data_IF_902639408919
#
_entry.id   IF_902639408919
#
_cell.length_a   1.000
_cell.length_b   1.000
_cell.length_c   1.000
_cell.angle_alpha   90.00
_cell.angle_beta   90.00
_cell.angle_gamma   90.00
#
_symmetry.space_group_name_H-M   'P 1'
#
loop_
_entity.id
_entity.type
_entity.pdbx_description
1 polymer ?
#
# COMPACT_ATOMS: atom_id res chain seq x y z
N UNK A 1 -21.62 -8.02 -2.86
CA UNK A 1 -20.53 -8.31 -3.94
C UNK A 1 -19.07 -8.19 -3.73
N UNK A 2 -18.09 -8.88 -3.86
CA UNK A 2 -16.62 -9.14 -3.35
C UNK A 2 -16.34 -7.27 -4.12
N UNK A 3 -15.13 -6.80 -2.44
CA UNK A 3 -14.38 -5.74 -3.44
C UNK A 3 -13.27 -5.80 -3.55
N UNK A 4 -12.89 -5.17 -4.86
CA UNK A 4 -11.86 -5.29 -5.77
C UNK A 4 -10.42 -5.01 -5.12
N UNK A 5 -9.93 -6.06 -4.82
CA UNK A 5 -8.27 -5.51 -4.16
C UNK A 5 -7.19 -4.68 -4.55
N UNK A 6 -6.69 -3.74 -4.20
CA UNK A 6 -5.45 -3.27 -4.75
C UNK A 6 -4.29 -4.13 -5.42
N UNK A 7 -3.66 -4.30 -6.72
CA UNK A 7 -2.98 -5.09 -7.76
C UNK A 7 -1.53 -4.12 -7.14
N UNK A 8 -0.45 -4.79 -7.82
CA UNK A 8 1.18 -4.65 -7.04
C UNK A 8 1.43 -3.02 -6.95
N UNK A 9 1.25 -2.81 -8.69
CA UNK A 9 1.76 -1.20 -8.54
C UNK A 9 0.39 -0.27 -7.51
N UNK A 10 -0.96 -0.45 -7.79
CA UNK A 10 -1.80 0.37 -6.67
C UNK A 10 -1.24 0.10 -4.92
N UNK A 11 -0.48 -0.95 -4.59
CA UNK A 11 -0.44 -1.57 -3.29
C UNK A 11 1.04 -0.11 -3.46
N UNK A 12 2.01 -0.47 -4.03
CA UNK A 12 3.11 -0.06 -3.88
C UNK A 12 2.59 2.04 -3.52
N UNK A 13 1.54 2.50 -4.60
CA UNK A 13 1.00 3.82 -4.25
C UNK A 13 0.34 4.25 -3.01
N UNK A 14 -0.46 2.94 -2.04
CA UNK A 14 -0.94 3.04 -1.14
C UNK A 14 0.31 3.24 0.04
N UNK A 15 0.79 2.62 -0.03
CA UNK A 15 2.43 2.20 0.54
C UNK A 15 2.92 3.46 0.36
N UNK A 16 3.47 4.19 -0.45
CA UNK A 16 3.91 5.60 -0.40
C UNK A 16 3.12 6.82 0.43
N UNK A 17 2.32 6.63 0.02
CA UNK A 17 1.05 7.53 0.43
C UNK A 17 0.70 7.39 1.70
N UNK A 18 1.08 6.48 2.75
CA UNK A 18 1.00 5.81 4.00
C UNK A 18 -0.47 5.77 4.27
N UNK A 19 -1.44 6.10 3.82
CA UNK A 19 -2.60 6.03 3.98
C UNK A 19 -3.14 4.53 4.12
N UNK A 20 -4.20 4.37 4.94
CA UNK A 20 -4.29 2.87 5.66
C UNK A 20 -6.25 2.87 5.51
N UNK A 21 -6.74 1.91 5.14
CA UNK A 21 -7.89 1.40 4.81
C UNK A 21 -8.64 0.92 6.32
N UNK A 22 -9.87 1.66 6.47
CA UNK A 22 -10.82 0.96 7.87
C UNK A 22 -11.66 0.09 6.71
N UNK A 23 -11.46 -1.27 6.87
CA UNK A 23 -12.40 -2.45 6.09
C UNK A 23 -13.57 -3.24 7.05
N UNK A 24 -14.51 -2.97 5.86
CA UNK A 24 -15.56 -3.89 6.44
C UNK A 24 -15.48 -5.36 5.93
N UNK A 25 -15.73 -6.17 6.88
CA UNK A 25 -15.27 -7.91 6.47
C UNK A 25 -16.88 -8.63 6.96
N UNK A 26 -17.44 -9.59 5.95
CA UNK A 26 -18.51 -10.20 6.01
C UNK A 26 -18.41 -11.77 5.89
N UNK A 27 -18.89 -12.89 6.78
CA UNK A 27 -18.90 -14.03 6.63
C UNK A 27 -20.52 -14.48 5.93
N UNK A 28 -20.60 -15.29 4.90
CA UNK A 28 -21.85 -16.01 4.24
C UNK A 28 -23.23 -16.45 5.35
N UNK A 29 -23.02 -16.11 6.78
CA UNK A 29 -23.81 -16.30 7.42
C UNK A 29 -23.81 -15.15 8.26
N UNK A 30 -23.83 -13.91 7.85
CA UNK A 30 -24.12 -12.78 8.17
C UNK A 30 -23.22 -12.02 9.34
N UNK A 31 -22.70 -12.85 9.80
CA UNK A 31 -21.20 -11.96 10.49
C UNK A 31 -20.40 -11.29 10.12
N UNK A 32 -20.05 -9.27 10.80
CA UNK A 32 -19.24 -8.64 10.50
C UNK A 32 -17.60 -8.67 11.10
N UNK A 33 -17.13 -7.95 10.92
CA UNK A 33 -15.84 -7.31 11.51
C UNK A 33 -15.55 -5.96 10.98
N UNK A 34 -15.13 -5.38 11.42
CA UNK A 34 -14.69 -3.51 11.22
C UNK A 34 -13.27 -3.85 11.74
N UNK A 35 -12.07 -3.83 10.88
CA UNK A 35 -10.62 -3.72 10.99
C UNK A 35 -10.15 -2.73 10.15
N UNK A 36 -8.90 -2.29 10.53
CA UNK A 36 -7.92 -1.77 9.22
C UNK A 36 -6.19 -2.03 8.90
N UNK A 37 -5.98 -2.00 7.78
CA UNK A 37 -4.64 -2.16 7.29
C UNK A 37 -4.32 -1.38 5.79
N UNK A 38 -2.95 -1.31 5.74
CA UNK A 38 -2.52 -0.88 4.65
C UNK A 38 -2.68 -2.21 3.67
N UNK A 39 -2.90 -3.52 3.83
CA UNK A 39 -2.50 -4.82 3.15
C UNK A 39 -3.85 -5.16 3.01
N UNK A 40 -4.63 -5.34 2.59
CA UNK A 40 -6.09 -5.42 2.70
C UNK A 40 -6.07 -7.06 1.80
N UNK A 41 -4.99 -7.77 1.08
CA UNK A 41 -5.21 -8.64 0.55
C UNK A 41 -4.24 -9.41 1.76
N UNK A 42 -3.58 -9.32 2.29
CA UNK A 42 -2.46 -9.59 3.66
C UNK A 42 -3.46 -9.69 4.74
N UNK A 43 -4.70 -9.27 4.63
CA UNK A 43 -5.19 -8.93 5.96
C UNK A 43 -6.71 -9.85 5.49
N UNK A 44 -6.88 -9.76 4.61
CA UNK A 44 -7.79 -11.29 4.22
C UNK A 44 -7.73 -12.46 4.02
N UNK A 45 -6.32 -12.96 3.74
CA UNK A 45 -5.92 -13.88 3.58
C UNK A 45 -5.60 -14.34 5.42
N UNK A 46 -5.14 -13.78 6.22
CA UNK A 46 -5.08 -13.95 7.74
C UNK A 46 -6.23 -14.03 8.35
N UNK A 47 -7.25 -13.42 8.20
CA UNK A 47 -8.49 -13.86 9.09
C UNK A 47 -9.44 -14.66 7.99
N UNK A 48 -8.91 -15.09 6.79
CA UNK A 48 -9.36 -16.24 6.24
C UNK A 48 -9.03 -18.04 6.66
N UNK A 49 -7.85 -17.94 7.54
CA UNK A 49 -6.88 -19.23 8.46
C UNK A 49 -8.30 -19.00 9.36
N UNK A 50 -9.01 -18.17 10.11
CA UNK A 50 -9.98 -18.20 11.12
C UNK A 50 -11.01 -18.34 10.38
N UNK A 51 -12.04 -17.29 9.88
CA UNK A 51 -13.12 -17.73 9.06
C UNK A 51 -13.20 -18.10 7.43
N UNK A 52 -13.07 -18.77 7.53
CA UNK A 52 -13.30 -19.49 6.07
C UNK A 52 -14.46 -18.73 5.09
N UNK A 53 -14.38 -18.48 4.01
CA UNK A 53 -15.36 -17.70 3.49
C UNK A 53 -15.88 -15.97 3.26
N UNK A 54 -15.05 -15.89 4.74
CA UNK A 54 -14.94 -13.92 4.46
C UNK A 54 -14.60 -13.68 3.76
N UNK A 55 -14.94 -12.03 3.08
CA UNK A 55 -14.97 -11.35 2.13
C UNK A 55 -14.79 -10.16 2.57
N UNK A 56 -14.07 -9.11 2.26
CA UNK A 56 -14.11 -7.97 2.66
C UNK A 56 -15.41 -7.01 1.77
N UNK A 57 -16.17 -6.66 2.38
CA UNK A 57 -17.37 -5.56 1.33
C UNK A 57 -17.06 -4.60 1.30
N UNK A 58 -16.47 -3.53 2.07
CA UNK A 58 -16.16 -2.25 2.07
C UNK A 58 -14.90 -2.15 2.92
N UNK A 59 -14.32 -0.67 2.01
CA UNK A 59 -13.10 0.32 2.29
C UNK A 59 -13.23 1.53 2.63
N UNK A 60 -12.91 2.26 3.27
CA UNK A 60 -12.61 3.11 3.41
C UNK A 60 -11.28 4.29 3.50
N UNK A 61 -10.78 4.65 2.92
CA UNK A 61 -9.27 5.13 3.64
C UNK A 61 -9.26 6.59 4.11
N UNK A 62 -8.06 6.47 5.10
CA UNK A 62 -8.04 7.92 5.68
C UNK A 62 -6.61 7.98 5.85
N UNK A 63 -6.24 8.83 6.26
CA UNK A 63 -4.69 9.35 5.72
C UNK A 63 -3.40 8.83 6.70
N UNK A 64 -4.05 7.83 7.80
CA UNK A 64 -2.99 7.38 8.68
C UNK A 64 -3.58 6.21 9.35
N UNK A 65 -2.53 5.88 10.09
CA UNK A 65 -3.03 4.16 10.99
C UNK A 65 -3.86 4.73 12.04
N UNK A 66 -3.18 6.19 12.44
CA UNK A 66 -3.99 6.67 13.78
C UNK A 66 -5.26 7.15 13.86
N UNK A 67 -6.27 7.69 12.53
CA UNK A 67 -7.17 7.95 12.69
C UNK A 67 -8.26 6.90 11.81
N UNK A 68 -7.39 5.56 10.79
CA UNK A 68 -7.84 4.45 10.71
C UNK A 68 -8.72 3.76 12.13
N UNK A 69 -7.30 3.23 13.40
CA UNK A 69 -7.22 3.00 14.64
C UNK A 69 -8.35 3.03 15.59
N UNK A 70 -8.39 4.53 15.23
CA UNK A 70 -9.57 5.45 16.31
C UNK A 70 -10.84 5.28 15.50
N UNK A 71 -11.38 5.43 14.36
CA UNK A 71 -12.27 4.80 13.59
C UNK A 71 -12.37 3.14 14.17
N UNK A 72 -11.65 2.42 13.49
CA UNK A 72 -12.29 1.24 14.28
C UNK A 72 -12.23 0.53 15.64
N UNK A 73 -11.22 1.04 16.32
CA UNK A 73 -11.81 1.23 17.82
C UNK A 73 -13.56 1.73 18.42
N UNK A 74 -13.57 2.65 17.79
CA UNK A 74 -14.66 2.98 18.18
C UNK A 74 -16.18 2.17 17.61
N UNK A 75 -15.57 1.73 16.27
CA UNK A 75 -16.41 1.04 15.56
C UNK A 75 -17.16 -0.20 16.73
N UNK A 76 -15.81 -0.85 17.12
CA UNK A 76 -15.58 -2.18 17.57
C UNK A 76 -15.93 -1.76 18.80
N UNK A 77 -16.17 -0.66 19.53
CA UNK A 77 -16.88 -0.54 21.14
C UNK A 77 -18.09 0.17 20.87
N UNK A 78 -18.60 0.40 20.22
CA UNK A 78 -19.81 0.67 20.15
C UNK A 78 -21.05 -0.42 18.96
N UNK A 79 -20.50 -1.62 18.84
CA UNK A 79 -21.39 -2.64 18.57
C UNK A 79 -21.07 -4.23 19.13
N UNK A 80 -21.97 -4.38 19.42
CA UNK A 80 -21.91 -5.72 20.43
C UNK A 80 -22.01 -6.84 19.40
N UNK A 81 -20.95 -7.75 20.34
CA UNK A 81 -20.31 -8.71 20.05
C UNK A 81 -20.74 -9.88 19.98
N UNK A 82 -20.74 -11.15 19.33
CA UNK A 82 -20.75 -12.09 19.97
C UNK A 82 -19.28 -12.84 20.55
N UNK A 83 -19.72 -13.17 21.93
CA UNK A 83 -18.61 -13.29 22.73
C UNK A 83 -17.67 -14.64 22.61
N UNK A 84 -18.31 -15.45 21.65
CA UNK A 84 -17.62 -17.08 21.32
C UNK A 84 -16.60 -16.76 19.95
N UNK A 85 -16.96 -15.52 19.13
CA UNK A 85 -16.44 -15.52 17.11
C UNK A 85 -15.73 -14.31 17.70
N UNK A 86 -16.23 -13.21 18.69
CA UNK A 86 -15.44 -11.88 18.07
C UNK A 86 -15.78 -11.44 17.22
N UNK A 87 -17.09 -11.97 16.64
CA UNK A 87 -17.80 -10.81 15.29
C UNK A 87 -18.91 -9.93 15.60
N UNK A 88 -19.13 -8.98 14.79
CA UNK A 88 -20.05 -8.07 15.75
C UNK A 88 -21.04 -8.64 15.43
N UNK A 89 -22.21 -8.37 16.23
CA UNK A 89 -23.72 -8.47 15.83
C UNK A 89 -24.46 -7.84 15.26
N UNK A 90 -23.82 -7.47 13.90
CA UNK A 90 -24.11 -6.24 13.29
C UNK A 90 -24.14 -6.99 11.72
N UNK A 91 -25.07 -6.68 10.81
CA UNK A 91 -24.62 -7.15 9.10
C UNK A 91 -23.35 -6.34 8.83
N UNK A 92 -23.15 -6.43 7.67
CA UNK A 92 -21.80 -5.62 6.82
C UNK A 92 -22.35 -4.13 6.56
N UNK A 93 -23.28 -4.17 6.38
CA UNK A 93 -24.30 -3.13 5.65
C UNK A 93 -24.42 -2.10 7.13
N UNK A 94 -24.89 -2.52 7.84
CA UNK A 94 -24.91 -1.66 9.32
C UNK A 94 -23.55 -1.45 10.10
N UNK A 95 -22.27 -2.14 9.74
CA UNK A 95 -21.26 -2.01 10.09
C UNK A 95 -20.65 -0.93 9.13
N UNK A 96 -20.62 -0.85 7.90
CA UNK A 96 -20.26 0.16 6.95
C UNK A 96 -20.87 1.71 7.51
N UNK A 97 -22.09 2.02 7.65
CA UNK A 97 -22.74 3.16 7.88
C UNK A 97 -22.15 3.44 9.18
N UNK A 98 -21.97 2.29 10.11
CA UNK A 98 -21.31 2.92 11.51
C UNK A 98 -19.83 3.40 11.63
N UNK A 99 -18.96 2.75 10.86
CA UNK A 99 -17.66 3.90 10.13
C UNK A 99 -18.11 4.73 9.36
N UNK A 100 -18.71 5.13 8.55
CA UNK A 100 -19.17 6.52 8.03
C UNK A 100 -19.59 7.18 9.16
N UNK A 101 -20.30 7.04 10.01
CA UNK A 101 -20.88 7.89 10.76
C UNK A 101 -19.80 8.24 11.74
N UNK A 102 -19.13 7.06 12.18
CA UNK A 102 -17.76 7.54 12.97
C UNK A 102 -17.00 8.58 12.97
N UNK A 103 -16.67 8.10 11.53
CA UNK A 103 -15.82 9.00 10.76
C UNK A 103 -16.36 10.37 10.61
N UNK A 104 -17.72 10.64 10.57
CA UNK A 104 -17.84 11.89 10.22
C UNK A 104 -18.24 12.81 11.89
N UNK A 105 -18.65 11.96 12.83
CA UNK A 105 -18.47 12.49 13.97
C UNK A 105 -16.87 13.19 14.27
N UNK A 106 -16.17 11.97 14.16
CA UNK A 106 -14.90 12.46 14.28
C UNK A 106 -14.12 13.52 13.91
N UNK A 107 -14.51 13.93 12.67
CA UNK A 107 -14.09 14.87 11.42
C UNK A 107 -13.64 14.34 10.90
N UNK A 108 -13.14 12.64 10.75
CA UNK A 108 -12.28 12.47 9.64
C UNK A 108 -12.69 11.91 8.17
N UNK A 109 -12.17 12.48 7.65
CA UNK A 109 -12.02 12.51 6.12
C UNK A 109 -12.52 11.23 5.54
N UNK A 110 -13.46 10.25 5.12
CA UNK A 110 -13.57 9.02 4.44
C UNK A 110 -12.85 9.58 2.78
N UNK A 111 -12.06 8.55 2.36
CA UNK A 111 -12.08 8.59 0.81
C UNK A 111 -12.29 6.90 0.14
N UNK A 112 -13.19 7.04 -0.38
CA UNK A 112 -13.56 5.92 -0.97
C UNK A 112 -12.53 5.12 -1.74
N UNK A 113 -13.28 3.27 -1.91
CA UNK A 113 -12.00 2.31 -2.04
C UNK A 113 -11.97 3.03 -3.59
N UNK A 114 -13.04 3.06 -4.29
CA UNK A 114 -13.03 2.97 -5.74
C UNK A 114 -12.09 4.19 -6.30
N UNK A 115 -12.20 5.48 -5.79
CA UNK A 115 -11.38 6.68 -5.90
C UNK A 115 -9.97 6.85 -5.55
N UNK A 116 -9.35 6.08 -4.33
CA UNK A 116 -7.84 5.64 -4.21
C UNK A 116 -7.69 4.78 -5.55
N UNK A 117 -8.32 3.73 -5.95
CA UNK A 117 -7.63 2.54 -6.74
C UNK A 117 -7.68 3.64 -7.97
N UNK A 118 -8.37 4.65 -8.68
CA UNK A 118 -8.51 5.19 -9.51
C UNK A 118 -7.45 5.99 -9.57
N UNK A 119 -7.04 6.88 -8.55
CA UNK A 119 -5.87 7.85 -8.26
C UNK A 119 -4.29 7.24 -8.59
N UNK A 120 -4.79 5.46 -7.97
CA UNK A 120 -3.26 4.66 -7.81
C UNK A 120 -3.46 4.15 -9.35
N UNK A 121 -4.32 3.94 -9.84
CA UNK A 121 -4.00 3.83 -11.40
C UNK A 121 -3.50 4.87 -12.11
N UNK A 122 -4.00 5.99 -12.54
CA UNK A 122 -4.11 7.34 -12.87
C UNK A 122 -1.94 7.80 -12.74
N UNK A 123 -1.66 7.81 -11.10
CA UNK A 123 -0.10 7.66 -11.00
C UNK A 123 0.92 6.45 -11.06
N UNK A 124 0.29 5.26 -11.49
CA UNK A 124 1.13 4.36 -11.81
C UNK A 124 1.34 4.22 -12.85
N UNK A 125 0.37 4.47 -14.21
CA UNK A 125 0.36 5.31 -15.89
C UNK A 125 1.02 5.96 -16.03
N UNK A 126 0.93 7.23 -15.45
CA UNK A 126 2.18 8.47 -15.11
C UNK A 126 3.60 7.89 -14.85
N UNK A 127 3.54 7.33 -14.04
CA UNK A 127 5.18 6.92 -13.61
C UNK A 127 5.79 5.88 -14.41
N UNK A 128 4.85 5.05 -15.02
CA UNK A 128 5.22 3.96 -16.39
C UNK A 128 5.71 5.29 -17.57
N UNK A 129 4.98 5.73 -17.99
CA UNK A 129 4.80 7.25 -19.42
C UNK A 129 6.47 7.50 -18.84
N UNK A 130 6.46 8.21 -17.68
CA UNK A 130 7.62 8.77 -17.51
C UNK A 130 9.40 8.26 -17.44
N UNK A 131 8.91 6.89 -16.71
CA UNK A 131 10.03 5.77 -17.15
C UNK A 131 10.11 5.46 -18.36
N UNK A 132 9.28 5.57 -19.31
CA UNK A 132 9.52 5.00 -20.74
C UNK A 132 10.47 6.54 -21.41
N UNK A 133 9.97 7.44 -21.12
CA UNK A 133 9.98 9.08 -21.62
C UNK A 133 11.65 8.98 -21.24
N UNK A 134 12.30 8.57 -20.00
CA UNK A 134 13.55 8.98 -19.50
C UNK A 134 14.72 7.52 -19.96
N UNK A 135 14.23 6.65 -20.70
CA UNK A 135 14.56 5.24 -21.03
C UNK A 135 14.59 6.24 -22.87
N UNK A 136 13.43 6.44 -23.85
CA UNK A 136 13.66 7.19 -24.69
C UNK A 136 14.49 8.34 -24.51
N UNK A 137 14.96 8.98 -23.89
CA UNK A 137 15.49 9.94 -23.51
C UNK A 137 16.95 9.89 -23.67
N UNK A 138 17.27 8.70 -23.07
CA UNK A 138 19.11 8.36 -22.69
C UNK A 138 19.06 8.61 -20.93
N UNK A 139 18.43 9.67 -20.42
CA UNK A 139 18.41 9.34 -18.88
C UNK A 139 18.48 8.75 -17.89
N UNK A 140 18.15 7.18 -18.25
CA UNK A 140 18.58 6.32 -17.36
C UNK A 140 19.96 6.08 -18.05
N UNK A 141 20.80 6.36 -18.69
CA UNK A 141 22.16 5.64 -18.86
C UNK A 141 23.19 6.17 -17.32
N UNK A 142 22.79 6.89 -16.34
CA UNK A 142 23.48 6.49 -15.44
C UNK A 142 22.95 5.53 -13.90
N UNK A 143 21.27 5.18 -14.35
CA UNK A 143 21.37 4.11 -14.01
C UNK A 143 21.92 2.68 -14.56
N UNK A 144 22.00 2.63 -15.43
CA UNK A 144 22.57 1.45 -16.26
C UNK A 144 24.34 1.52 -15.82
N UNK A 145 24.58 2.34 -16.06
CA UNK A 145 25.87 2.49 -15.26
C UNK A 145 26.12 2.46 -14.05
N UNK A 146 25.26 2.91 -12.85
CA UNK A 146 25.55 2.73 -11.71
C UNK A 146 24.54 1.18 -11.31
N UNK A 147 24.01 0.55 -11.99
CA UNK A 147 23.66 -1.16 -11.54
C UNK A 147 24.78 -1.88 -12.29
N UNK A 148 25.61 -1.62 -13.32
CA UNK A 148 26.47 -2.63 -13.81
C UNK A 148 27.53 -2.50 -12.73
N UNK A 149 28.21 -1.24 -12.01
CA UNK A 149 29.41 -1.05 -10.58
C UNK A 149 28.57 -1.46 -9.95
N UNK A 150 27.23 -1.35 -9.58
CA UNK A 150 27.07 -2.44 -8.30
C UNK A 150 27.33 -3.56 -8.47
N UNK A 151 26.46 -4.09 -9.55
CA UNK A 151 26.38 -5.88 -9.87
C UNK A 151 28.10 -6.28 -9.95
N UNK A 152 28.69 -5.72 -10.52
CA UNK A 152 30.32 -6.04 -10.50
C UNK A 152 31.13 -6.24 -9.10
N UNK A 153 30.75 -5.16 -7.81
CA UNK A 153 31.45 -5.48 -6.88
C UNK A 153 30.09 -6.05 -5.83
N UNK A 154 28.94 -6.28 -6.17
CA UNK A 154 28.19 -7.43 -5.33
C UNK A 154 28.50 -8.67 -5.68
N UNK A 155 28.89 -8.97 -7.32
CA UNK A 155 29.39 -10.26 -7.12
C UNK A 155 30.65 -10.94 -6.75
N UNK A 156 31.59 -10.22 -6.12
CA UNK A 156 32.75 -10.01 -5.50
C UNK A 156 32.51 -10.58 -4.04
N UNK A 157 31.36 -9.81 -3.57
CA UNK A 157 30.99 -10.74 -2.11
C UNK A 157 29.88 -11.53 -2.10
N UNK A 158 29.77 -12.20 -3.10
CA UNK A 158 28.91 -13.06 -3.17
C UNK A 158 26.91 -12.68 -3.34
N UNK A 159 26.72 -11.42 -3.48
CA UNK A 159 25.48 -10.84 -3.34
C UNK A 159 25.29 -10.92 -4.94
N UNK A 160 23.68 -10.51 -5.43
CA UNK A 160 23.30 -10.71 -6.59
C UNK A 160 22.15 -9.81 -6.67
N UNK A 161 21.50 -9.05 -6.95
CA UNK A 161 20.43 -8.15 -7.95
C UNK A 161 20.07 -8.57 -9.24
N UNK A 162 18.76 -8.95 -9.76
CA UNK A 162 18.38 -8.73 -11.33
C UNK A 162 18.26 -7.42 -11.58
N UNK A 163 17.81 -7.21 -12.89
CA UNK A 163 17.99 -5.74 -13.43
C UNK A 163 16.43 -5.64 -13.04
N UNK A 164 15.46 -6.57 -13.40
CA UNK A 164 14.47 -6.47 -13.08
C UNK A 164 14.24 -6.10 -11.75
N UNK A 165 14.57 -6.63 -10.17
CA UNK A 165 14.79 -6.04 -9.32
C UNK A 165 15.04 -4.56 -8.89
N UNK A 166 16.51 -4.59 -9.35
CA UNK A 166 16.70 -2.93 -9.13
C UNK A 166 15.94 -1.74 -9.91
N UNK A 167 15.19 -2.55 -10.93
CA UNK A 167 13.92 -1.73 -11.70
C UNK A 167 13.11 -1.44 -11.06
N UNK A 168 12.75 -2.54 -10.34
CA UNK A 168 11.13 -2.34 -9.03
C UNK A 168 11.60 -1.61 -8.25
N UNK A 169 13.01 -1.06 -7.43
CA UNK A 169 13.47 -0.39 -6.63
C UNK A 169 13.49 1.01 -6.98
N UNK A 170 13.87 1.24 -8.29
CA UNK A 170 13.73 2.65 -9.12
C UNK A 170 12.19 2.96 -9.31
N UNK A 171 11.81 2.06 -9.68
CA UNK A 171 9.98 2.55 -9.49
C UNK A 171 9.45 3.35 -8.25
N UNK A 172 10.24 2.20 -7.06
CA UNK A 172 9.62 2.87 -5.74
C UNK A 172 10.33 3.86 -5.64
N UNK A 173 11.25 4.36 -5.58
CA UNK A 173 12.07 5.72 -5.45
C UNK A 173 10.99 6.86 -6.37
N UNK A 174 11.57 6.38 -7.70
CA UNK A 174 10.32 7.48 -8.16
C UNK A 174 8.96 7.49 -7.44
N UNK A 175 8.04 6.65 -7.58
CA UNK A 175 6.79 6.61 -6.62
C UNK A 175 7.23 7.58 -5.25
N UNK A 176 7.99 7.33 -4.87
CA UNK A 176 7.70 8.23 -3.41
C UNK A 176 8.44 9.99 -3.97
N UNK A 177 8.72 9.51 -4.39
CA UNK A 177 9.21 11.48 -5.06
C UNK A 177 8.80 12.07 -5.66
N UNK A 178 7.67 11.78 -6.88
CA UNK A 178 6.39 12.15 -7.49
C UNK A 178 5.67 12.54 -6.48
N UNK A 179 4.87 11.72 -5.52
CA UNK A 179 4.29 11.24 -4.81
C UNK A 179 4.20 12.66 -3.28
N UNK A 180 5.52 12.50 -2.92
CA UNK A 180 5.93 13.20 -1.89
C UNK A 180 6.76 14.66 -2.36
N UNK A 181 6.93 15.19 -3.18
CA UNK A 181 7.67 16.15 -3.50
C UNK A 181 8.90 15.86 -3.35
N UNK A 182 9.26 15.10 -2.84
CA UNK A 182 10.69 14.60 -2.37
C UNK A 182 12.14 14.56 -3.68
N UNK A 183 12.89 15.87 -3.81
CA UNK A 183 13.34 15.52 -5.01
C UNK A 183 14.62 15.03 -5.77
N UNK A 184 15.17 14.14 -4.08
CA UNK A 184 16.66 13.30 -4.30
C UNK A 184 16.84 12.19 -4.68
N UNK A 185 17.03 11.31 -6.27
CA UNK A 185 17.41 10.47 -6.74
C UNK A 185 18.29 9.84 -5.65
N UNK A 186 18.71 9.26 -4.40
CA UNK A 186 19.06 8.78 -3.91
C UNK A 186 19.56 7.71 -4.33
N UNK A 187 20.89 7.17 -4.71
CA UNK A 187 21.26 5.62 -5.23
C UNK A 187 21.44 4.93 -4.02
N UNK A 188 21.09 5.69 -3.07
CA UNK A 188 21.61 4.25 -2.16
C UNK A 188 20.07 3.87 -1.32
N UNK A 189 19.08 4.52 -1.99
CA UNK A 189 17.64 3.86 -1.83
C UNK A 189 17.44 2.89 -2.62
N UNK A 190 18.33 3.10 -3.57
CA UNK A 190 17.78 2.08 -5.09
C UNK A 190 19.04 0.95 -4.79
N UNK A 191 20.20 0.80 -4.65
CA UNK A 191 21.43 0.21 -4.49
C UNK A 191 21.21 0.00 -2.97
N UNK A 192 21.34 -1.64 -2.36
CA UNK A 192 21.96 -1.81 -1.12
C UNK A 192 23.45 -1.11 -1.06
N UNK A 193 23.46 -0.78 0.32
CA UNK A 193 24.75 -0.34 0.43
C UNK A 193 25.43 -1.77 0.15
N UNK A 194 27.32 -1.46 -0.65
CA UNK A 194 28.21 -2.32 -0.64
C UNK A 194 29.39 -1.75 0.07
N UNK A 195 30.26 -2.78 0.83
CA UNK A 195 31.72 -2.04 1.14
C UNK A 195 32.30 -1.64 -0.09
N UNK A 196 32.83 -0.60 -0.89
CA UNK A 196 33.46 -0.41 -1.54
C UNK A 196 32.65 0.62 -2.17
N UNK A 197 31.75 1.00 -2.62
CA UNK A 197 31.47 1.97 -3.26
C UNK A 197 30.43 2.80 -2.85
N UNK A 198 30.68 4.22 -2.83
CA UNK A 198 29.94 5.52 -2.01
C UNK A 198 29.11 6.24 -3.65
N UNK A 199 27.80 6.01 -3.24
CA UNK A 199 26.90 6.76 -4.29
C UNK A 199 26.97 8.52 -3.71
N UNK A 200 27.33 8.90 -2.85
CA UNK A 200 27.41 10.18 -2.58
C UNK A 200 27.84 10.92 -3.39
N UNK A 201 28.49 10.15 -4.25
CA UNK A 201 29.40 11.71 -5.51
C UNK A 201 28.75 11.63 -6.15
N UNK A 202 27.69 12.66 -6.21
CA UNK A 202 26.94 13.45 -7.94
C UNK A 202 27.38 14.28 -8.32
N UNK A 203 27.92 13.59 -9.31
CA UNK A 203 28.13 14.71 -10.67
C UNK A 203 27.03 15.63 -11.04
#
# INVERSE_FOLDING_TARGET
>A
MALKLPRQGEREFIAAYGIVAVYVAALPDGGSLVGFSRDLLHSLLTLRRRWPGLHITAAFWVKDRSEARLISNEVNASLMHDGERRLLLADAKAAERHVENVAAHMGIALTEHATVLARARTAVAYIEERIAQAQAAGELAWFNAAYRAWRLEAKRQGRGMSYAEARARLRQNLFRQILTNDVQINPKQIFPPLQGIDFSVSG
#
